data_IF_816352887611
#
_entry.id   IF_816352887611
#
_cell.length_a   1.000
_cell.length_b   1.000
_cell.length_c   1.000
_cell.angle_alpha   90.00
_cell.angle_beta   90.00
_cell.angle_gamma   90.00
#
_symmetry.space_group_name_H-M   'P 1'
#
loop_
_entity.id
_entity.type
_entity.pdbx_description
1 polymer ?
#
# COMPACT_ATOMS: atom_id res chain seq x y z
N UNK A 1 -17.81 -14.04 -49.78
CA UNK A 1 -18.77 -14.19 -48.48
C UNK A 1 -18.43 -14.88 -47.42
N UNK A 2 -18.27 -16.03 -47.45
CA UNK A 2 -18.20 -17.15 -46.46
C UNK A 2 -16.75 -17.48 -44.92
N UNK A 3 -16.31 -16.95 -46.25
CA UNK A 3 -14.36 -16.71 -45.75
C UNK A 3 -14.47 -15.45 -45.30
N UNK A 4 -14.96 -14.40 -45.23
CA UNK A 4 -14.94 -13.26 -44.66
C UNK A 4 -15.31 -13.01 -43.34
N UNK A 5 -17.25 -13.56 -43.56
CA UNK A 5 -17.84 -14.02 -42.46
C UNK A 5 -16.92 -14.54 -41.40
N UNK A 6 -16.17 -16.25 -41.70
CA UNK A 6 -14.97 -17.02 -40.77
C UNK A 6 -13.86 -15.68 -39.98
N UNK A 7 -13.47 -14.87 -40.64
CA UNK A 7 -12.11 -13.81 -40.61
C UNK A 7 -12.62 -12.91 -39.29
N UNK A 8 -13.88 -12.31 -39.79
CA UNK A 8 -14.88 -11.47 -38.57
C UNK A 8 -14.85 -12.39 -37.17
N UNK A 9 -15.77 -13.14 -37.72
CA UNK A 9 -16.10 -14.14 -36.29
C UNK A 9 -14.94 -14.11 -35.55
N UNK A 10 -13.74 -14.57 -36.19
CA UNK A 10 -12.86 -14.98 -35.34
C UNK A 10 -12.20 -13.96 -34.91
N UNK A 11 -12.12 -12.74 -35.43
CA UNK A 11 -11.25 -11.59 -35.12
C UNK A 11 -12.14 -10.86 -33.80
N UNK A 12 -13.58 -10.61 -34.07
CA UNK A 12 -14.43 -10.58 -32.65
C UNK A 12 -13.72 -11.62 -31.64
N UNK A 13 -13.90 -13.01 -31.73
CA UNK A 13 -14.10 -13.91 -30.39
C UNK A 13 -12.44 -13.21 -29.75
N UNK A 14 -11.67 -13.08 -30.65
CA UNK A 14 -10.25 -12.77 -30.46
C UNK A 14 -9.91 -11.15 -29.37
N UNK A 15 -11.15 -10.50 -29.99
CA UNK A 15 -11.06 -8.98 -29.24
C UNK A 15 -11.90 -8.90 -27.87
N UNK A 16 -12.92 -10.27 -27.79
CA UNK A 16 -13.57 -10.51 -26.79
C UNK A 16 -13.05 -11.31 -25.64
N UNK A 17 -11.78 -12.06 -26.19
CA UNK A 17 -10.68 -12.50 -25.23
C UNK A 17 -9.58 -11.92 -24.15
N UNK A 18 -9.59 -10.35 -25.10
CA UNK A 18 -8.41 -9.83 -24.61
C UNK A 18 -8.92 -8.72 -24.29
N UNK A 19 -10.27 -8.16 -24.31
CA UNK A 19 -10.74 -7.64 -23.18
C UNK A 19 -10.63 -7.76 -21.25
N UNK A 20 -10.70 -9.12 -21.44
CA UNK A 20 -10.04 -9.49 -19.83
C UNK A 20 -8.75 -9.27 -19.61
N UNK A 21 -7.72 -8.77 -20.09
CA UNK A 21 -6.90 -8.81 -19.54
C UNK A 21 -5.88 -8.37 -18.49
N UNK A 22 -7.00 -6.76 -18.27
CA UNK A 22 -6.78 -6.11 -16.97
C UNK A 22 -8.08 -5.64 -16.27
N UNK A 23 -7.83 -5.39 -15.09
CA UNK A 23 -8.51 -5.62 -14.19
C UNK A 23 -9.46 -3.66 -13.96
N UNK A 24 -10.81 -3.99 -14.22
CA UNK A 24 -11.62 -2.33 -14.32
C UNK A 24 -11.39 -2.36 -13.11
N UNK A 25 -11.90 -0.30 -13.06
CA UNK A 25 -12.02 -0.43 -11.63
C UNK A 25 -13.14 -0.70 -10.49
N UNK A 26 -12.38 -0.96 -9.47
CA UNK A 26 -12.97 -1.48 -8.28
C UNK A 26 -12.56 -2.97 -8.59
N UNK A 27 -12.34 -3.38 -9.51
CA UNK A 27 -12.18 -4.84 -9.77
C UNK A 27 -10.64 -5.39 -9.11
N UNK A 28 -10.89 -6.75 -8.81
CA UNK A 28 -9.13 -7.34 -8.40
C UNK A 28 -8.14 -7.30 -9.11
N UNK A 29 -7.39 -6.92 -8.38
CA UNK A 29 -6.08 -7.76 -9.01
C UNK A 29 -6.14 -8.79 -9.75
N UNK A 30 -6.14 -9.68 -8.98
CA UNK A 30 -6.23 -11.26 -8.79
C UNK A 30 -5.41 -11.63 -8.64
N UNK A 31 -5.17 -12.86 -8.89
CA UNK A 31 -3.85 -13.82 -8.44
C UNK A 31 -3.36 -13.70 -6.88
N UNK A 32 -1.80 -13.46 -6.65
CA UNK A 32 -1.87 -13.23 -5.23
C UNK A 32 -1.65 -11.89 -4.91
N UNK A 33 -2.16 -10.65 -5.80
CA UNK A 33 -2.45 -9.35 -5.60
C UNK A 33 -3.34 -9.22 -4.41
N UNK A 34 -3.28 -8.93 -3.82
CA UNK A 34 -4.43 -8.45 -2.58
C UNK A 34 -4.98 -6.75 -3.31
N UNK A 35 -6.22 -6.62 -3.05
CA UNK A 35 -6.80 -5.22 -3.32
C UNK A 35 -7.47 -5.15 -5.01
N UNK A 36 -7.80 -4.21 -4.98
CA UNK A 36 -8.33 -3.75 -6.09
C UNK A 36 -8.41 -2.22 -7.16
N UNK A 37 -8.47 -2.45 -8.57
CA UNK A 37 -7.90 -1.06 -9.43
C UNK A 37 -8.76 0.06 -8.24
N UNK A 38 -8.31 1.27 -8.34
CA UNK A 38 -9.35 2.05 -7.87
C UNK A 38 -10.42 2.40 -8.89
N UNK A 39 -11.43 2.72 -8.18
CA UNK A 39 -12.37 3.12 -9.21
C UNK A 39 -13.20 4.49 -8.84
N UNK A 40 -12.06 5.35 -8.70
CA UNK A 40 -12.41 6.90 -8.13
C UNK A 40 -11.46 7.72 -8.10
N UNK A 41 -11.35 8.95 -8.60
CA UNK A 41 -9.99 9.74 -8.31
C UNK A 41 -9.73 9.75 -6.65
N UNK A 42 -10.68 10.00 -5.53
CA UNK A 42 -10.60 10.37 -4.21
C UNK A 42 -9.22 8.43 -3.65
N UNK A 43 -10.58 7.27 -4.28
CA UNK A 43 -9.92 6.06 -4.12
C UNK A 43 -8.00 6.07 -4.43
N UNK A 44 -7.97 6.36 -5.97
CA UNK A 44 -6.64 6.50 -6.40
C UNK A 44 -5.92 7.26 -5.41
N UNK A 45 -6.42 8.77 -5.30
CA UNK A 45 -5.84 9.17 -4.04
C UNK A 45 -5.09 8.48 -2.97
N UNK A 46 -5.81 8.09 -2.09
CA UNK A 46 -6.13 7.10 -0.87
C UNK A 46 -4.74 6.44 -0.95
N UNK A 47 -5.02 5.38 -2.44
CA UNK A 47 -3.93 4.23 -2.50
C UNK A 47 -2.30 5.02 -2.84
N UNK A 48 -2.42 5.86 -3.27
CA UNK A 48 -1.13 6.50 -3.95
C UNK A 48 -0.76 7.31 -2.56
N UNK A 49 -1.69 7.33 -1.53
CA UNK A 49 -1.03 7.89 -0.18
C UNK A 49 -0.80 7.31 0.89
N UNK A 50 -1.46 5.96 0.94
CA UNK A 50 -0.54 4.76 1.63
C UNK A 50 0.19 4.40 1.06
N UNK A 51 0.39 4.00 -0.25
CA UNK A 51 1.51 3.79 -0.38
C UNK A 51 3.04 4.70 -0.38
N UNK A 52 2.93 5.87 -0.63
CA UNK A 52 3.63 6.65 0.06
C UNK A 52 3.90 6.61 1.20
N UNK A 53 2.80 6.94 2.62
CA UNK A 53 3.07 6.41 3.66
C UNK A 53 3.88 5.56 3.93
N UNK A 54 3.82 4.26 3.38
CA UNK A 54 4.09 3.11 3.89
C UNK A 54 5.52 2.91 3.77
N UNK A 55 5.73 3.29 2.19
CA UNK A 55 7.36 3.43 2.21
C UNK A 55 8.45 4.28 2.73
N UNK A 56 7.76 5.49 3.64
CA UNK A 56 7.71 6.56 4.25
C UNK A 56 8.53 5.55 5.85
N UNK A 57 7.59 4.91 6.53
CA UNK A 57 7.04 4.01 7.08
C UNK A 57 8.42 3.23 7.33
N UNK A 58 8.62 1.87 6.49
CA UNK A 58 9.71 1.42 6.54
C UNK A 58 11.27 2.34 6.44
N UNK A 59 10.65 3.22 5.74
CA UNK A 59 12.23 3.75 5.81
C UNK A 59 12.29 4.30 7.39
N UNK A 60 11.55 4.69 8.00
CA UNK A 60 11.75 4.98 9.15
C UNK A 60 11.81 3.81 10.45
N UNK A 61 11.48 2.55 10.23
CA UNK A 61 11.82 1.31 10.74
C UNK A 61 13.53 1.13 10.53
N UNK A 62 13.91 0.67 9.21
CA UNK A 62 15.23 0.75 8.90
C UNK A 62 16.47 2.02 9.90
N UNK A 63 15.66 3.21 9.56
CA UNK A 63 16.48 4.33 10.38
C UNK A 63 16.70 3.99 12.08
N UNK A 64 15.36 3.85 12.39
CA UNK A 64 15.05 2.89 13.91
C UNK A 64 16.88 1.92 14.60
N UNK A 65 16.67 0.47 13.55
CA UNK A 65 17.61 -0.47 13.58
C UNK A 65 19.29 0.28 13.82
N UNK A 66 19.18 1.35 12.10
CA UNK A 66 20.67 1.61 12.24
C UNK A 66 21.03 2.07 12.99
N UNK A 67 20.50 3.14 13.71
CA UNK A 67 20.31 3.88 15.26
C UNK A 67 20.57 3.24 16.21
N UNK A 68 19.94 2.03 16.80
CA UNK A 68 20.13 0.89 17.48
C UNK A 68 21.71 0.38 17.48
N UNK A 69 21.82 -0.32 15.87
CA UNK A 69 23.48 -0.73 15.78
C UNK A 69 24.67 0.35 16.13
N UNK A 70 24.27 1.37 15.51
CA UNK A 70 25.05 2.41 15.80
C UNK A 70 25.35 2.78 17.08
N UNK A 71 24.52 3.07 18.06
CA UNK A 71 24.12 3.25 19.52
C UNK A 71 25.31 2.32 19.89
N UNK A 72 25.04 0.39 19.95
CA UNK A 72 25.89 -0.20 20.47
C UNK A 72 26.95 -0.20 20.16
N UNK A 73 27.99 0.07 18.79
CA UNK A 73 29.26 0.06 18.73
C UNK A 73 29.93 1.33 19.67
N UNK A 74 29.00 2.07 19.94
CA UNK A 74 29.36 3.20 20.53
C UNK A 74 29.12 3.10 21.82
N UNK A 75 28.87 1.56 22.34
CA UNK A 75 28.10 1.37 23.93
C UNK A 75 27.32 2.59 24.62
N UNK A 76 26.64 2.78 23.65
CA UNK A 76 25.28 3.49 23.95
C UNK A 76 23.91 2.61 23.69
N UNK A 77 22.88 3.02 25.11
CA UNK A 77 21.80 2.81 24.77
C UNK A 77 20.80 3.18 23.61
N UNK A 78 19.74 2.57 22.77
CA UNK A 78 18.85 3.40 21.78
C UNK A 78 17.83 2.43 21.98
N UNK A 79 16.54 3.42 22.69
CA UNK A 79 15.09 3.16 22.65
C UNK A 79 14.66 2.50 21.44
N UNK A 80 15.13 1.80 20.76
CA UNK A 80 14.41 1.32 19.39
C UNK A 80 13.11 1.10 19.07
N UNK A 81 12.40 0.59 20.04
CA UNK A 81 10.82 0.13 20.55
C UNK A 81 10.28 1.50 20.52
N UNK A 82 10.55 2.03 21.20
CA UNK A 82 9.73 3.73 21.11
C UNK A 82 10.32 4.50 20.03
N UNK A 83 11.43 4.41 18.87
CA UNK A 83 11.40 4.79 17.74
C UNK A 83 10.45 4.44 16.46
N UNK A 84 10.02 3.81 16.94
CA UNK A 84 8.83 2.31 15.69
C UNK A 84 7.44 2.51 16.12
N UNK A 85 7.17 2.08 17.17
CA UNK A 85 5.85 2.06 18.10
C UNK A 85 5.46 3.00 18.93
N UNK A 86 4.35 3.47 18.40
CA UNK A 86 3.84 4.21 19.86
C UNK A 86 3.94 3.60 21.41
N UNK A 87 4.67 4.23 22.04
CA UNK A 87 5.06 4.20 23.50
C UNK A 87 4.92 5.38 24.17
N UNK A 88 5.06 5.20 25.31
CA UNK A 88 4.89 6.49 26.31
C UNK A 88 5.96 7.45 25.94
N UNK A 89 7.12 7.23 25.62
CA UNK A 89 8.65 7.67 25.14
C UNK A 89 8.46 7.87 24.03
N UNK A 90 7.49 7.65 23.07
CA UNK A 90 7.76 7.76 21.54
C UNK A 90 7.38 9.59 21.12
N UNK A 91 6.55 9.96 21.99
CA UNK A 91 6.39 11.23 22.05
C UNK A 91 5.92 12.09 20.90
N UNK A 92 4.93 11.28 19.90
CA UNK A 92 4.37 11.89 18.58
C UNK A 92 5.16 11.64 17.55
N UNK A 93 6.43 10.80 17.70
CA UNK A 93 7.58 10.84 16.35
C UNK A 93 7.79 9.73 16.60
N UNK A 94 7.16 8.46 16.79
CA UNK A 94 8.06 7.55 16.45
C UNK A 94 7.33 7.02 14.81
N UNK A 95 7.71 5.93 14.09
CA UNK A 95 7.57 5.42 12.91
C UNK A 95 6.01 5.18 12.42
N UNK A 96 5.30 4.57 13.66
CA UNK A 96 4.00 4.48 13.70
C UNK A 96 2.99 5.46 13.79
N UNK A 97 3.26 6.23 14.68
CA UNK A 97 2.40 7.66 15.12
C UNK A 97 2.69 8.64 13.82
N UNK A 98 3.52 8.77 12.88
CA UNK A 98 3.67 9.67 11.77
C UNK A 98 2.91 8.69 10.70
N UNK A 99 2.78 7.46 10.68
CA UNK A 99 1.81 6.48 9.55
C UNK A 99 0.45 6.94 9.66
N UNK A 100 -0.09 6.69 11.31
CA UNK A 100 -0.80 7.06 11.55
C UNK A 100 -1.36 8.00 11.30
N UNK A 101 -0.94 9.15 11.78
CA UNK A 101 -1.46 10.83 11.10
C UNK A 101 -1.42 10.67 9.46
N UNK A 102 -0.82 10.56 8.53
CA UNK A 102 -1.08 10.58 7.28
C UNK A 102 -2.49 9.65 6.96
N UNK A 103 -2.27 8.55 7.52
CA UNK A 103 -3.92 7.91 7.41
C UNK A 103 -4.92 8.38 7.85
N UNK A 104 -4.96 9.03 8.58
CA UNK A 104 -6.04 9.93 9.08
C UNK A 104 -6.42 11.44 8.42
N UNK A 105 -5.58 11.54 8.25
CA UNK A 105 -5.12 12.71 6.98
C UNK A 105 -5.98 12.32 6.04
N UNK A 106 -5.86 11.22 5.03
CA UNK A 106 -5.82 10.93 3.98
C UNK A 106 -7.67 10.14 4.41
N UNK A 107 -8.17 9.39 5.19
CA UNK A 107 -8.96 8.72 5.48
C UNK A 107 -10.48 8.87 4.91
N UNK A 108 -10.92 10.48 4.82
CA UNK A 108 -12.04 11.25 4.13
C UNK A 108 -12.04 10.24 2.68
N UNK A 109 -11.02 10.26 1.97
CA UNK A 109 -10.98 9.72 0.53
C UNK A 109 -10.32 8.22 0.75
N UNK A 110 -10.92 7.43 1.59
CA UNK A 110 -10.37 6.06 1.34
C UNK A 110 -11.63 5.45 1.53
N UNK A 111 -11.97 4.42 0.71
CA UNK A 111 -12.65 3.37 1.29
C UNK A 111 -12.11 2.44 2.73
N UNK A 112 -13.12 1.71 3.43
CA UNK A 112 -13.15 1.17 4.30
C UNK A 112 -11.96 0.26 3.86
N UNK A 113 -11.86 -0.32 3.25
CA UNK A 113 -11.08 -1.64 2.73
C UNK A 113 -9.28 -0.96 2.71
N UNK A 114 -9.33 0.17 1.43
CA UNK A 114 -7.63 0.79 1.56
C UNK A 114 -7.58 0.74 3.02
N UNK A 115 -8.02 1.89 4.17
CA UNK A 115 -7.59 2.21 5.67
C UNK A 115 -7.65 0.72 6.49
N UNK A 116 -8.10 -0.25 6.22
CA UNK A 116 -7.88 -1.83 6.83
C UNK A 116 -6.65 -2.19 5.91
N UNK A 117 -6.59 -2.12 5.50
CA UNK A 117 -5.07 -2.90 4.62
C UNK A 117 -4.10 -2.03 4.71
N UNK A 118 -3.92 -0.74 4.65
CA UNK A 118 -3.02 0.22 5.13
C UNK A 118 -2.41 0.06 6.65
N UNK A 119 -3.25 -0.56 7.76
CA UNK A 119 -3.25 -0.64 9.48
C UNK A 119 -2.55 -2.07 8.57
N UNK A 120 -3.20 -3.15 8.63
CA UNK A 120 -2.78 -4.64 8.03
C UNK A 120 -1.27 -4.62 8.00
N UNK A 121 -0.81 -3.69 6.31
CA UNK A 121 0.71 -3.41 6.11
C UNK A 121 1.62 -3.42 7.08
N UNK A 122 1.28 -1.84 8.34
CA UNK A 122 1.62 -1.42 9.18
C UNK A 122 1.95 -2.31 9.92
N UNK A 123 0.89 -3.63 10.22
CA UNK A 123 0.76 -4.43 11.84
C UNK A 123 1.84 -5.29 11.21
N UNK A 124 2.20 -5.64 10.13
CA UNK A 124 3.05 -6.88 9.78
C UNK A 124 4.76 -6.27 9.88
N UNK A 125 4.71 -4.72 9.60
CA UNK A 125 6.01 -4.20 9.49
C UNK A 125 6.92 -4.20 10.76
N UNK A 126 6.15 -3.55 11.54
CA UNK A 126 6.27 -3.21 13.04
C UNK A 126 5.98 -4.72 13.63
#
# INVERSE_FOLDING_TARGET
MKRLLAIALGAVCLIALVARIHAGPGQPFGGDDTGCVPDSTDHLRCATTVSRAFSSLVSSVIRCHRRQAMARMKGQTFDEESCEEATPSSGGRSAEEKFNARISRIAPHCSAAQIAGANSLRDTLL
#
